data_IF_941765554999
#
_entry.id   IF_941765554999
#
_cell.length_a   1.000
_cell.length_b   1.000
_cell.length_c   1.000
_cell.angle_alpha   90.00
_cell.angle_beta   90.00
_cell.angle_gamma   90.00
#
_symmetry.space_group_name_H-M   'P 1'
#
loop_
_entity.id
_entity.type
_entity.pdbx_description
1 polymer ?
#
# COMPACT_ATOMS: atom_id res chain seq x y z
N UNK A 1 38.38 3.07 4.70
CA UNK A 1 37.19 3.48 5.06
C UNK A 1 35.93 2.91 4.86
N UNK A 2 35.17 2.43 5.96
CA UNK A 2 34.16 0.97 6.18
C UNK A 2 32.81 1.92 6.00
N UNK A 3 32.35 1.87 4.79
CA UNK A 3 31.33 2.07 4.36
C UNK A 3 30.34 0.85 4.76
N UNK A 4 29.73 1.18 6.27
CA UNK A 4 28.78 0.15 7.13
C UNK A 4 27.67 0.52 6.69
N UNK A 5 27.11 -0.42 5.65
CA UNK A 5 25.66 -0.31 5.05
C UNK A 5 24.63 -1.13 5.87
N UNK A 6 25.13 -0.75 7.75
CA UNK A 6 23.95 -1.61 8.55
C UNK A 6 22.78 -0.83 8.96
N UNK A 7 21.61 -1.32 9.37
CA UNK A 7 20.72 -0.47 10.27
C UNK A 7 21.13 0.04 11.04
N UNK A 8 21.00 1.32 11.16
CA UNK A 8 21.51 1.63 12.72
C UNK A 8 19.79 2.21 13.10
N UNK A 9 19.61 2.94 14.37
CA UNK A 9 18.84 3.12 15.65
C UNK A 9 19.30 4.32 15.61
N UNK A 10 18.81 5.66 14.99
CA UNK A 10 18.73 6.88 15.45
C UNK A 10 17.88 7.71 15.25
N UNK A 11 17.53 9.58 15.10
CA UNK A 11 17.10 10.43 15.01
C UNK A 11 17.78 11.01 14.04
N UNK A 12 19.16 11.10 13.86
CA UNK A 12 20.17 12.07 12.84
C UNK A 12 20.39 11.92 11.57
N UNK A 13 19.23 11.27 10.99
CA UNK A 13 18.90 10.74 9.35
C UNK A 13 18.49 12.02 8.73
N UNK A 14 19.44 12.27 7.75
CA UNK A 14 18.58 12.79 6.53
C UNK A 14 17.39 12.10 5.40
N UNK A 15 16.23 11.71 5.49
CA UNK A 15 15.05 11.12 5.27
C UNK A 15 15.11 11.43 3.86
N UNK A 16 14.31 12.30 3.61
CA UNK A 16 14.03 13.18 2.38
C UNK A 16 14.41 14.10 1.34
N UNK A 17 14.90 15.03 2.40
CA UNK A 17 15.34 16.92 2.04
C UNK A 17 16.71 16.57 2.89
N UNK A 18 17.32 17.47 2.35
CA UNK A 18 18.62 18.24 3.36
C UNK A 18 18.36 18.86 4.18
N UNK A 19 18.18 18.65 5.67
CA UNK A 19 18.02 19.29 6.83
C UNK A 19 16.90 18.92 7.66
N UNK A 20 16.34 17.72 6.80
CA UNK A 20 14.76 17.60 7.81
C UNK A 20 15.36 15.68 8.43
N UNK A 21 14.84 15.09 9.55
CA UNK A 21 14.20 15.93 10.41
C UNK A 21 15.42 16.75 11.31
N UNK A 22 15.06 17.76 11.77
CA UNK A 22 15.78 18.44 12.39
C UNK A 22 16.06 17.96 14.08
N UNK A 23 16.79 18.74 15.41
CA UNK A 23 17.04 18.65 16.17
C UNK A 23 16.05 17.65 17.12
N UNK A 24 14.63 18.12 17.02
CA UNK A 24 13.48 17.52 17.40
C UNK A 24 13.13 15.94 17.63
N UNK A 25 13.04 15.15 18.35
CA UNK A 25 12.53 13.80 18.39
C UNK A 25 11.27 13.90 17.34
N UNK A 26 10.33 14.86 17.54
CA UNK A 26 9.03 15.10 17.22
C UNK A 26 8.50 15.49 15.19
N UNK A 27 10.00 15.51 14.51
CA UNK A 27 10.17 15.68 13.72
C UNK A 27 10.84 14.26 12.63
N UNK A 28 11.13 13.68 14.15
CA UNK A 28 11.29 12.04 13.31
C UNK A 28 9.98 11.45 13.32
N UNK A 29 9.49 11.58 14.35
CA UNK A 29 8.05 10.63 14.49
C UNK A 29 7.40 10.78 13.12
N UNK A 30 7.47 12.58 12.84
CA UNK A 30 6.32 12.89 11.69
C UNK A 30 6.62 12.30 10.29
N UNK A 31 8.33 12.03 10.89
CA UNK A 31 8.73 11.54 9.32
C UNK A 31 8.10 10.24 8.92
N UNK A 32 8.39 9.31 10.36
CA UNK A 32 8.12 8.40 10.13
C UNK A 32 6.08 8.11 9.66
N UNK A 33 5.64 8.64 9.87
CA UNK A 33 4.27 8.74 9.47
C UNK A 33 4.19 9.61 8.69
N UNK A 34 5.01 9.76 8.01
CA UNK A 34 4.44 10.71 6.36
C UNK A 34 5.63 9.38 5.82
N UNK A 35 6.54 8.55 5.70
CA UNK A 35 6.94 7.49 4.88
C UNK A 35 6.06 6.16 5.23
N UNK A 36 5.04 6.03 6.32
CA UNK A 36 4.12 5.01 6.19
C UNK A 36 2.61 5.67 5.65
N UNK A 37 2.42 6.89 5.51
CA UNK A 37 1.45 7.20 4.19
C UNK A 37 1.69 7.28 3.05
N UNK A 38 3.06 7.71 2.68
CA UNK A 38 3.11 7.80 1.53
C UNK A 38 3.84 6.07 0.98
N UNK A 39 3.65 5.27 1.88
CA UNK A 39 3.88 3.40 1.10
C UNK A 39 2.45 3.24 1.11
N UNK A 40 1.32 3.53 2.01
CA UNK A 40 0.11 3.29 2.56
C UNK A 40 -0.55 3.71 0.94
N UNK A 41 -0.58 4.78 0.98
CA UNK A 41 -1.19 5.72 -0.62
C UNK A 41 -0.72 4.50 -1.67
N UNK A 42 0.47 4.69 -1.71
CA UNK A 42 1.26 3.24 -3.30
C UNK A 42 0.22 2.76 -3.33
N UNK A 43 -0.25 1.53 -2.28
CA UNK A 43 -0.89 0.54 -2.23
C UNK A 43 -2.34 0.63 -2.54
N UNK A 44 -3.10 2.44 -2.00
CA UNK A 44 -4.37 2.32 -2.38
C UNK A 44 -4.44 2.83 -3.43
N UNK A 45 -3.81 4.08 -4.09
CA UNK A 45 -3.40 4.37 -5.38
C UNK A 45 -3.70 3.03 -6.55
N UNK A 46 -2.49 1.81 -6.08
CA UNK A 46 -2.67 0.44 -7.15
C UNK A 46 -3.59 0.05 -6.87
N UNK A 47 -4.92 -0.59 -6.13
CA UNK A 47 -5.96 -0.91 -5.63
C UNK A 47 -6.84 -0.42 -6.42
N UNK A 48 -6.86 1.63 -6.63
CA UNK A 48 -8.33 2.13 -7.18
C UNK A 48 -7.83 2.53 -8.52
N UNK A 49 -6.48 1.70 -8.95
CA UNK A 49 -6.53 1.62 -10.51
C UNK A 49 -6.74 -0.31 -10.61
N UNK A 50 -6.86 -0.85 -9.92
CA UNK A 50 -8.22 -2.09 -10.22
C UNK A 50 -9.34 -1.79 -10.12
N UNK A 51 -9.92 -0.70 -9.75
CA UNK A 51 -11.03 -1.20 -8.97
C UNK A 51 -11.95 -0.10 -10.33
N UNK A 52 -11.27 0.94 -10.26
CA UNK A 52 -11.96 1.74 -11.88
C UNK A 52 -11.79 1.86 -13.42
N UNK A 53 -12.54 0.90 -13.67
CA UNK A 53 -12.83 0.08 -15.08
C UNK A 53 -13.97 -0.02 -15.53
N UNK A 54 -14.64 1.32 -15.86
CA UNK A 54 -16.27 1.46 -15.87
C UNK A 54 -16.51 2.89 -16.30
N UNK A 55 -15.94 3.73 -17.37
CA UNK A 55 -16.73 5.26 -17.12
C UNK A 55 -16.16 5.64 -18.89
N UNK A 56 -16.96 4.73 -19.59
CA UNK A 56 -17.39 5.53 -20.70
C UNK A 56 -16.51 6.68 -21.87
N UNK A 57 -15.65 7.29 -21.29
CA UNK A 57 -14.96 8.38 -22.13
C UNK A 57 -13.45 7.17 -22.29
N UNK A 58 -12.93 7.28 -23.43
CA UNK A 58 -11.84 6.31 -23.80
C UNK A 58 -10.72 7.23 -23.58
N UNK A 59 -10.29 8.73 -24.21
CA UNK A 59 -9.13 9.72 -23.83
C UNK A 59 -9.06 9.98 -22.46
N UNK A 60 -10.16 10.27 -21.99
CA UNK A 60 -9.84 11.32 -20.27
C UNK A 60 -9.57 9.58 -19.59
N UNK A 61 -9.90 8.40 -19.48
CA UNK A 61 -9.59 7.67 -18.59
C UNK A 61 -8.44 6.93 -19.02
N UNK A 62 -7.59 7.43 -19.98
CA UNK A 62 -6.35 7.10 -20.25
C UNK A 62 -5.49 7.80 -19.93
N UNK A 63 -5.74 9.45 -19.99
CA UNK A 63 -4.81 9.99 -19.43
C UNK A 63 -4.91 10.36 -17.82
N UNK A 64 -6.50 9.72 -17.06
CA UNK A 64 -6.06 9.86 -15.73
C UNK A 64 -5.72 8.40 -15.06
N UNK A 65 -5.54 7.62 -16.17
CA UNK A 65 -4.70 6.72 -16.23
C UNK A 65 -3.47 6.50 -15.31
N UNK A 66 -2.88 7.00 -16.43
CA UNK A 66 -1.50 7.84 -16.84
C UNK A 66 -0.80 8.51 -15.68
N UNK A 67 -1.96 9.49 -15.61
CA UNK A 67 -1.44 10.44 -14.34
C UNK A 67 -1.50 9.75 -13.07
N UNK A 68 -2.41 8.46 -13.00
CA UNK A 68 -2.29 7.71 -11.37
C UNK A 68 -0.97 6.49 -11.23
N UNK A 69 -0.73 6.12 -12.19
CA UNK A 69 0.67 5.55 -12.69
C UNK A 69 1.59 6.03 -12.07
N UNK A 70 1.41 7.23 -13.03
CA UNK A 70 3.09 8.43 -12.75
C UNK A 70 3.09 8.48 -11.06
N UNK A 71 1.90 8.89 -10.91
CA UNK A 71 1.71 9.53 -9.40
C UNK A 71 1.85 8.28 -8.55
N UNK A 72 2.04 7.01 -8.69
CA UNK A 72 1.86 5.76 -7.88
C UNK A 72 3.54 5.25 -7.88
N UNK A 73 3.91 5.93 -8.83
CA UNK A 73 5.93 4.99 -9.48
C UNK A 73 6.70 6.47 -8.65
N UNK A 74 6.11 7.57 -8.99
CA UNK A 74 6.34 8.67 -8.04
C UNK A 74 6.55 8.66 -6.22
N UNK A 75 5.82 8.11 -5.69
CA UNK A 75 4.87 7.73 -4.23
C UNK A 75 6.22 6.35 -4.21
N UNK A 76 6.48 5.67 -4.62
CA UNK A 76 7.39 4.37 -4.84
C UNK A 76 8.60 5.05 -4.84
N UNK A 77 9.06 5.82 -5.86
CA UNK A 77 10.74 5.97 -5.67
C UNK A 77 11.03 6.79 -4.39
N UNK A 78 10.29 7.35 -3.89
CA UNK A 78 9.59 8.37 -2.42
C UNK A 78 10.23 7.54 -1.41
N UNK A 79 9.74 6.15 -1.13
CA UNK A 79 9.54 5.57 0.02
C UNK A 79 10.88 4.89 -0.06
N UNK A 80 11.32 4.13 -1.68
CA UNK A 80 13.13 3.71 -1.67
C UNK A 80 13.52 4.74 -1.38
N UNK A 81 13.85 6.22 -1.35
CA UNK A 81 14.50 7.09 -1.29
C UNK A 81 14.92 6.95 0.35
N UNK A 82 13.75 7.11 0.91
CA UNK A 82 13.41 6.94 2.31
C UNK A 82 14.33 5.90 2.55
N UNK A 83 13.70 4.59 2.34
CA UNK A 83 14.86 2.88 2.56
C UNK A 83 16.14 3.12 2.77
N UNK A 84 16.76 4.07 1.21
CA UNK A 84 18.00 4.31 1.11
C UNK A 84 18.76 5.03 2.86
N UNK A 85 17.86 5.41 3.68
CA UNK A 85 18.44 6.03 4.30
C UNK A 85 19.35 5.06 6.23
N UNK A 86 18.37 3.86 5.42
CA UNK A 86 19.52 2.75 6.57
C UNK A 86 18.96 2.45 7.60
N UNK A 87 17.60 3.65 8.14
CA UNK A 87 17.08 3.89 9.46
C UNK A 87 16.00 2.57 10.06
N UNK A 88 15.95 2.00 10.68
CA UNK A 88 15.40 0.63 10.93
C UNK A 88 14.02 1.34 10.91
N UNK A 89 14.17 2.07 11.96
CA UNK A 89 12.37 2.61 12.25
C UNK A 89 12.04 3.41 10.34
N UNK A 90 12.48 4.13 10.05
CA UNK A 90 11.88 4.45 8.48
C UNK A 90 11.49 3.09 7.65
N UNK A 91 12.47 2.14 7.76
CA UNK A 91 12.20 1.20 6.98
C UNK A 91 11.17 -0.11 7.94
N UNK A 92 10.88 -0.57 8.85
CA UNK A 92 9.32 -0.85 9.63
C UNK A 92 8.43 0.43 9.81
N UNK A 93 8.44 1.17 8.86
CA UNK A 93 7.36 1.98 8.97
C UNK A 93 6.96 1.84 7.69
N UNK A 94 7.67 1.72 6.66
CA UNK A 94 7.28 1.71 4.85
C UNK A 94 7.00 0.29 4.88
N UNK A 95 7.39 -0.73 5.51
CA UNK A 95 6.87 -1.97 5.69
C UNK A 95 4.96 -1.97 6.22
N UNK A 96 5.59 -1.83 7.06
CA UNK A 96 4.01 -1.70 8.09
C UNK A 96 3.04 -1.21 6.65
N UNK A 97 2.91 0.12 6.55
CA UNK A 97 2.69 1.12 5.43
C UNK A 97 1.79 0.28 4.29
N UNK A 98 2.99 -0.14 3.37
CA UNK A 98 3.12 -1.16 2.66
C UNK A 98 1.79 -2.54 2.82
N UNK A 99 1.79 -3.23 3.58
CA UNK A 99 1.05 -3.97 4.91
C UNK A 99 -0.19 -4.05 5.17
N UNK A 100 0.00 -2.84 5.85
CA UNK A 100 -1.37 -2.00 5.88
C UNK A 100 -2.37 -1.59 4.40
N UNK A 101 -1.77 -1.20 4.21
CA UNK A 101 -2.12 -0.92 2.29
C UNK A 101 -2.50 -1.79 1.68
N UNK A 102 -1.87 -3.21 1.99
CA UNK A 102 -2.27 -4.21 1.11
C UNK A 102 -3.38 -5.05 1.83
N UNK A 103 -3.42 -4.77 3.36
CA UNK A 103 -4.18 -5.62 4.23
C UNK A 103 -6.11 -4.75 3.65
N UNK A 104 -5.90 -2.98 3.89
CA UNK A 104 -7.28 -2.64 3.48
C UNK A 104 -7.96 -2.82 2.24
N UNK A 105 -6.39 -2.53 0.97
CA UNK A 105 -7.02 -2.58 0.01
C UNK A 105 -7.23 -4.00 -1.04
N UNK A 106 -6.38 -4.51 -0.72
CA UNK A 106 -6.39 -5.63 -1.44
C UNK A 106 -7.06 -6.88 -0.78
N UNK A 107 -6.92 -6.97 0.69
CA UNK A 107 -7.64 -7.75 1.61
C UNK A 107 -9.47 -7.01 1.67
N UNK A 108 -10.23 -7.04 0.85
CA UNK A 108 -11.75 -7.20 0.81
C UNK A 108 -12.22 -7.81 1.13
N UNK A 109 -11.88 -8.18 2.67
CA UNK A 109 -12.15 -9.37 3.32
C UNK A 109 -13.60 -9.62 4.02
N UNK A 110 -14.55 -8.74 3.64
CA UNK A 110 -15.91 -8.83 3.79
C UNK A 110 -16.81 -7.68 2.42
N UNK A 111 -16.40 -8.60 1.35
CA UNK A 111 -17.85 -8.17 0.08
C UNK A 111 -17.47 -9.38 -0.79
N UNK A 112 -18.87 -10.42 -0.11
CA UNK A 112 -20.15 -9.90 0.09
C UNK A 112 -20.41 -11.43 1.01
N UNK A 113 -21.56 -10.70 1.93
CA UNK A 113 -22.34 -11.89 2.66
C UNK A 113 -22.43 -13.07 2.22
N UNK A 114 -22.21 -14.18 3.18
CA UNK A 114 -22.78 -16.04 2.89
C UNK A 114 -24.21 -15.51 3.12
N UNK A 115 -24.93 -14.90 2.38
CA UNK A 115 -26.84 -14.79 2.32
C UNK A 115 -26.51 -16.10 2.80
N UNK A 116 -27.45 -16.30 3.26
CA UNK A 116 -28.39 -17.94 3.89
C UNK A 116 -27.65 -19.68 3.16
N UNK A 117 -27.20 -19.95 4.26
CA UNK A 117 -27.99 -21.26 5.11
C UNK A 117 -29.17 -21.52 5.20
N UNK A 118 -29.83 -21.49 4.15
CA UNK A 118 -30.36 -23.48 4.45
C UNK A 118 -30.57 -23.92 3.03
N UNK A 119 -30.02 -25.24 2.91
CA UNK A 119 -30.17 -26.17 1.70
C UNK A 119 -29.72 -27.59 2.42
N UNK A 120 -30.18 -27.64 3.48
CA UNK A 120 -30.69 -29.52 3.63
C UNK A 120 -31.52 -30.06 3.02
N UNK A 121 -31.31 -29.88 2.22
CA UNK A 121 -32.25 -30.89 0.83
C UNK A 121 -31.43 -31.49 -0.53
N UNK A 122 -30.17 -32.59 -0.75
CA UNK A 122 -30.03 -33.10 -1.76
C UNK A 122 -30.41 -34.58 -1.31
N UNK A 123 -31.21 -35.01 -1.11
CA UNK A 123 -31.61 -36.29 -0.97
C UNK A 123 -33.24 -36.87 -2.00
N UNK A 124 -32.54 -37.91 -2.73
CA UNK A 124 -33.24 -38.10 -3.43
C UNK A 124 -33.84 -38.14 -5.49
N UNK A 125 -33.24 -38.88 -6.14
CA UNK A 125 -33.75 -39.12 -6.86
C UNK A 125 -33.37 -38.61 -8.11
N UNK A 126 -32.62 -38.69 -9.09
CA UNK A 126 -32.51 -39.28 -10.75
C UNK A 126 -33.81 -40.52 -11.16
N UNK A 127 -34.55 -39.93 -12.07
CA UNK A 127 -35.33 -41.27 -12.33
C UNK A 127 -34.70 -41.95 -13.48
N UNK A 128 -34.55 -43.73 -12.89
CA UNK A 128 -34.24 -44.48 -13.91
C UNK A 128 -35.03 -44.56 -14.67
N UNK A 129 -34.84 -44.77 -16.10
CA UNK A 129 -35.18 -45.09 -17.20
C UNK A 129 -35.91 -46.76 -17.17
N UNK A 130 -37.26 -46.22 -17.54
CA UNK A 130 -37.95 -47.92 -18.00
C UNK A 130 -39.21 -47.31 -18.92
#
# INVERSE_FOLDING_TARGET
MMMHMTFFWGSNTQILFSGWPGIRTGMYVLALIAVFMLAFMVEGISHSRLTKSGSIHHVTAGLVQTLLHALRVGLAYLVMLAIMSFNGGVFLAAVAGHSLGFFLFGSRVFNKNPTTVPAAKTSDLTPMSC
#
